data_IF_054452782013
#
_entry.id   IF_054452782013
#
_cell.length_a   1.000
_cell.length_b   1.000
_cell.length_c   1.000
_cell.angle_alpha   90.00
_cell.angle_beta   90.00
_cell.angle_gamma   90.00
#
_symmetry.space_group_name_H-M   'P 1'
#
loop_
_entity.id
_entity.type
_entity.pdbx_description
1 polymer ?
#
# COMPACT_ATOMS: atom_id res chain seq x y z
N UNK A 1 -8.82 -21.93 -1.76
CA UNK A 1 -9.04 -23.04 -2.87
C UNK A 1 -9.66 -22.34 -3.76
N UNK A 2 -10.03 -21.19 -3.78
CA UNK A 2 -10.68 -20.16 -5.01
C UNK A 2 -9.95 -19.79 -5.13
N UNK A 3 -8.89 -18.90 -5.01
CA UNK A 3 -8.03 -18.27 -5.69
C UNK A 3 -7.32 -19.33 -6.34
N UNK A 4 -6.16 -20.41 -5.92
CA UNK A 4 -5.41 -21.23 -6.15
C UNK A 4 -5.85 -22.08 -7.36
N UNK A 5 -7.58 -22.52 -7.64
CA UNK A 5 -7.95 -22.62 -8.95
C UNK A 5 -7.80 -21.80 -10.34
N UNK A 6 -8.04 -20.69 -10.01
CA UNK A 6 -8.14 -19.11 -10.79
C UNK A 6 -6.41 -18.77 -11.61
N UNK A 7 -5.51 -18.83 -9.97
CA UNK A 7 -4.26 -18.56 -10.21
C UNK A 7 -3.44 -19.20 -9.59
N UNK A 8 -3.10 -20.45 -10.22
CA UNK A 8 -2.13 -21.27 -9.96
C UNK A 8 -0.75 -20.92 -9.30
N UNK A 9 -0.54 -20.38 -9.88
CA UNK A 9 1.15 -19.75 -9.76
C UNK A 9 1.24 -18.71 -8.19
N UNK A 10 0.07 -18.40 -7.97
CA UNK A 10 -0.40 -17.50 -6.34
C UNK A 10 0.68 -18.32 -5.28
N UNK A 11 1.62 -17.63 -4.51
CA UNK A 11 1.93 -18.16 -3.09
C UNK A 11 0.89 -17.37 -2.31
N UNK A 12 0.86 -18.23 -1.40
CA UNK A 12 0.53 -17.30 0.24
C UNK A 12 1.09 -17.35 0.77
N UNK A 13 1.44 -16.71 1.94
CA UNK A 13 2.41 -16.19 3.16
C UNK A 13 1.29 -16.17 3.98
N UNK A 14 1.41 -17.35 5.28
CA UNK A 14 0.75 -16.91 6.42
C UNK A 14 1.18 -16.32 7.69
N UNK A 15 0.71 -15.19 7.75
CA UNK A 15 0.81 -14.37 8.81
C UNK A 15 0.16 -14.19 10.39
N UNK A 16 0.87 -15.48 11.41
CA UNK A 16 0.01 -15.83 12.51
C UNK A 16 -0.07 -14.70 13.77
N UNK A 17 1.03 -13.83 13.50
CA UNK A 17 1.05 -12.26 14.01
C UNK A 17 -0.02 -11.07 13.74
N UNK A 18 -0.64 -11.36 12.56
CA UNK A 18 -1.65 -10.11 12.22
C UNK A 18 -2.21 -9.72 12.94
N UNK A 19 -2.70 -10.35 14.30
CA UNK A 19 -3.74 -9.45 15.11
C UNK A 19 -2.62 -8.68 16.65
N UNK A 20 -1.46 -9.15 16.61
CA UNK A 20 -0.43 -8.59 17.63
C UNK A 20 0.66 -7.49 17.12
N UNK A 21 0.97 -7.61 16.00
CA UNK A 21 1.35 -6.50 15.33
C UNK A 21 1.27 -6.03 14.05
N UNK A 22 1.14 -4.66 13.94
CA UNK A 22 1.23 -3.26 12.72
C UNK A 22 1.02 -4.41 11.22
N UNK A 23 0.57 -3.71 10.06
CA UNK A 23 0.96 -4.59 8.71
C UNK A 23 2.89 -4.82 8.73
N UNK A 24 3.45 -3.98 9.32
CA UNK A 24 5.06 -4.30 8.50
C UNK A 24 5.51 -5.62 9.13
N UNK A 25 4.53 -6.53 10.28
CA UNK A 25 4.62 -7.53 10.25
C UNK A 25 4.45 -8.38 9.24
N UNK A 26 3.96 -8.46 8.46
CA UNK A 26 3.50 -8.93 7.23
C UNK A 26 4.35 -8.59 5.79
N UNK A 27 4.94 -7.81 5.60
CA UNK A 27 5.89 -7.12 5.24
C UNK A 27 7.04 -7.74 5.88
N UNK A 28 7.58 -7.93 6.80
CA UNK A 28 8.90 -8.33 7.06
C UNK A 28 9.05 -10.07 6.73
N UNK A 29 7.46 -10.63 6.62
CA UNK A 29 7.60 -12.33 6.36
C UNK A 29 7.84 -12.34 4.44
N UNK A 30 7.93 -11.47 3.80
CA UNK A 30 7.92 -11.03 2.70
C UNK A 30 8.84 -10.25 1.73
N UNK A 31 9.93 -9.49 2.96
CA UNK A 31 10.44 -8.45 2.48
C UNK A 31 11.74 -8.67 1.44
N UNK A 32 11.95 -10.09 1.15
CA UNK A 32 12.92 -10.79 0.08
C UNK A 32 12.20 -10.34 -1.43
N UNK A 33 10.91 -9.87 -1.57
CA UNK A 33 10.03 -10.37 -2.92
C UNK A 33 9.69 -8.77 -3.38
N UNK A 34 10.31 -7.76 -2.47
CA UNK A 34 9.56 -6.20 -2.99
C UNK A 34 10.52 -5.76 -4.20
N UNK A 35 11.89 -6.46 -5.10
CA UNK A 35 12.55 -6.12 -6.09
C UNK A 35 11.62 -6.44 -7.54
N UNK A 36 11.58 -5.38 -8.33
CA UNK A 36 10.69 -5.54 -9.59
C UNK A 36 9.67 -5.96 -9.29
N UNK A 37 8.80 -4.57 -8.16
CA UNK A 37 7.31 -5.52 -7.98
C UNK A 37 6.75 -4.42 -7.16
N UNK A 38 5.15 -4.74 -8.10
CA UNK A 38 4.50 -4.09 -7.27
C UNK A 38 3.93 -4.65 -6.01
N UNK A 39 3.76 -3.65 -4.96
CA UNK A 39 3.01 -3.95 -3.89
C UNK A 39 1.77 -3.26 -3.94
N UNK A 40 0.79 -4.03 -3.72
CA UNK A 40 -1.01 -3.54 -3.25
C UNK A 40 -1.28 -4.24 -2.18
N UNK A 41 -2.36 -3.09 -1.34
CA UNK A 41 -3.59 -3.19 -0.82
C UNK A 41 -4.61 -4.30 -0.95
N UNK A 42 -4.86 -5.04 0.04
CA UNK A 42 -6.45 -5.92 -0.84
C UNK A 42 -7.08 -5.54 -0.87
N UNK A 43 -7.53 -4.36 -0.33
CA UNK A 43 -9.01 -3.45 -0.32
C UNK A 43 -9.01 -2.55 -1.55
N UNK A 44 -8.23 -2.23 -2.62
CA UNK A 44 -8.75 -1.50 -3.56
C UNK A 44 -9.05 -2.47 -4.58
N UNK A 45 -10.29 -1.76 -5.43
CA UNK A 45 -10.43 -2.28 -6.59
C UNK A 45 -10.21 -0.98 -7.87
N UNK A 46 -9.37 -1.82 -8.70
CA UNK A 46 -9.10 -1.29 -9.63
C UNK A 46 -10.17 -0.72 -11.06
N UNK A 47 -10.20 0.03 -11.26
CA UNK A 47 -11.31 0.48 -12.35
C UNK A 47 -10.34 0.82 -13.88
N UNK A 48 -9.13 1.37 -13.59
CA UNK A 48 -7.95 1.32 -14.46
C UNK A 48 -7.30 0.56 -14.38
N UNK A 49 -6.92 -0.23 -15.44
CA UNK A 49 -5.87 -1.63 -15.47
C UNK A 49 -4.00 -0.93 -15.47
N UNK A 50 -4.56 0.24 -16.19
CA UNK A 50 -2.96 1.02 -16.77
C UNK A 50 -2.53 1.59 -15.30
N UNK A 51 -2.93 1.75 -14.25
CA UNK A 51 -2.31 1.78 -13.15
C UNK A 51 -1.23 0.76 -12.79
N UNK A 52 -1.72 -0.17 -13.00
CA UNK A 52 -0.48 -1.49 -13.43
C UNK A 52 0.64 -1.43 -14.47
N UNK A 53 1.47 -0.80 -14.69
CA UNK A 53 2.18 -1.05 -15.79
C UNK A 53 3.61 -2.13 -15.81
N UNK A 54 3.75 -2.22 -17.03
CA UNK A 54 4.47 -3.61 -17.91
C UNK A 54 5.92 -3.27 -17.33
N UNK A 55 6.13 -2.07 -17.41
CA UNK A 55 7.56 -1.20 -16.64
C UNK A 55 7.05 0.20 -15.88
N UNK A 56 8.42 0.06 -14.95
CA UNK A 56 8.57 1.69 -14.28
C UNK A 56 9.86 2.11 -14.44
N UNK A 57 10.14 3.14 -14.23
CA UNK A 57 11.52 3.75 -13.98
C UNK A 57 11.98 3.93 -13.03
N UNK A 58 10.82 4.26 -12.25
CA UNK A 58 11.63 4.39 -10.74
C UNK A 58 10.55 4.21 -9.85
N UNK A 59 11.24 3.62 -8.66
CA UNK A 59 10.32 2.99 -7.26
C UNK A 59 9.45 4.83 -6.90
N UNK A 60 8.47 4.27 -7.04
CA UNK A 60 7.09 4.86 -6.93
C UNK A 60 6.10 4.57 -5.98
N UNK A 61 4.83 5.56 -5.35
CA UNK A 61 3.97 5.50 -4.63
C UNK A 61 3.03 5.67 -5.79
N UNK A 62 1.62 5.04 -5.40
CA UNK A 62 -0.04 6.22 -5.92
C UNK A 62 -0.31 7.40 -5.68
N UNK A 63 -0.47 8.58 -5.61
CA UNK A 63 -1.25 9.51 -4.45
C UNK A 63 -2.49 10.19 -5.85
N UNK A 64 -3.32 10.35 -5.49
CA UNK A 64 -4.47 11.30 -5.84
C UNK A 64 -3.93 12.81 -5.13
N UNK A 65 -3.80 13.67 -6.41
CA UNK A 65 -4.10 15.01 -5.72
C UNK A 65 -5.48 15.40 -5.72
N UNK A 66 -5.12 16.24 -3.93
CA UNK A 66 -6.32 16.52 -3.18
C UNK A 66 -6.26 17.93 -2.78
N UNK A 67 -7.10 18.84 -2.10
CA UNK A 67 -7.27 20.48 -1.43
C UNK A 67 -7.10 20.23 -0.14
N UNK A 68 -7.88 19.13 0.22
CA UNK A 68 -7.74 18.52 1.78
C UNK A 68 -8.17 17.27 1.66
N UNK A 69 -7.27 16.62 2.79
CA UNK A 69 -7.79 15.09 3.57
C UNK A 69 -7.67 14.73 4.64
N UNK A 70 -8.48 13.76 5.68
CA UNK A 70 -8.40 13.43 6.27
C UNK A 70 -7.47 11.91 6.70
N UNK A 71 -7.00 11.69 5.27
CA UNK A 71 -6.16 10.40 5.34
C UNK A 71 -4.97 10.64 5.25
N UNK A 72 -4.26 9.31 5.05
CA UNK A 72 -2.96 8.97 4.99
C UNK A 72 -2.59 9.86 3.70
N UNK A 73 -1.66 10.54 3.71
CA UNK A 73 -1.20 11.60 2.95
C UNK A 73 0.70 12.16 2.10
N UNK A 74 1.00 12.10 1.53
CA UNK A 74 2.58 12.82 1.35
C UNK A 74 2.15 14.16 0.42
N UNK A 75 3.52 15.11 0.70
CA UNK A 75 3.75 16.20 0.26
C UNK A 75 4.82 15.63 -0.54
N UNK A 76 4.95 16.20 -1.73
CA UNK A 76 6.33 16.38 -2.81
C UNK A 76 6.46 17.56 -3.40
N UNK A 77 7.84 17.31 -3.91
CA UNK A 77 8.74 17.90 -4.39
C UNK A 77 9.30 17.74 -5.52
N UNK A 78 9.09 18.75 -7.02
CA UNK A 78 9.59 17.88 -7.61
C UNK A 78 9.48 16.42 -8.12
N UNK A 79 7.77 16.14 -8.08
CA UNK A 79 7.22 14.47 -8.10
C UNK A 79 8.36 13.90 -7.43
N UNK A 80 9.19 13.81 -6.38
CA UNK A 80 9.79 12.90 -5.51
C UNK A 80 8.88 13.31 -3.89
N UNK A 81 8.49 12.68 -2.94
CA UNK A 81 8.05 12.19 -1.62
C UNK A 81 8.79 12.92 -0.87
N UNK A 82 8.31 14.07 -0.19
CA UNK A 82 9.67 14.75 1.14
C UNK A 82 8.76 14.13 2.58
N UNK A 83 7.46 13.93 2.55
CA UNK A 83 6.81 14.00 3.52
C UNK A 83 5.44 12.68 3.37
N UNK A 84 5.49 12.01 4.26
CA UNK A 84 3.95 11.35 4.87
C UNK A 84 3.87 11.86 6.05
N UNK A 85 1.93 11.78 6.29
CA UNK A 85 1.57 12.62 7.52
C UNK A 85 -0.14 11.82 7.12
N UNK A 86 -0.59 12.00 8.34
CA UNK A 86 -2.20 11.39 8.32
C UNK A 86 -2.92 13.18 8.28
N UNK A 87 -3.60 13.24 7.30
CA UNK A 87 -4.58 14.29 6.73
C UNK A 87 -3.70 15.68 6.34
N UNK A 88 -3.99 16.54 5.51
CA UNK A 88 -3.57 17.35 5.07
C UNK A 88 -3.77 18.44 3.83
N UNK A 89 -2.98 19.45 3.51
CA UNK A 89 -3.93 20.49 2.37
C UNK A 89 -2.88 20.77 1.17
N UNK A 90 -3.29 20.55 0.24
CA UNK A 90 -2.74 20.99 -1.00
C UNK A 90 -1.58 19.60 -1.28
N UNK A 91 -2.25 18.45 -0.99
CA UNK A 91 -1.09 17.18 -0.74
C UNK A 91 -1.52 16.04 -1.29
N UNK A 92 -0.97 14.84 -1.92
CA UNK A 92 -0.91 13.45 -2.40
C UNK A 92 -1.74 12.59 -1.13
N UNK A 93 -3.57 12.80 -1.49
CA UNK A 93 -3.92 11.54 -0.37
C UNK A 93 -3.16 10.17 -1.38
N UNK A 94 -2.94 8.91 -0.30
CA UNK A 94 -2.44 8.06 -0.66
C UNK A 94 -2.97 7.12 -1.00
N UNK A 95 -3.06 6.26 -2.25
CA UNK A 95 -3.26 5.12 -2.28
C UNK A 95 -2.55 3.83 -2.06
N UNK A 96 -2.54 2.86 -1.70
CA UNK A 96 -1.90 1.45 -0.97
C UNK A 96 -1.49 1.02 -2.33
N UNK A 97 -0.75 0.96 -3.57
CA UNK A 97 -0.30 0.31 -4.53
C UNK A 97 1.50 1.22 -4.78
N UNK A 98 2.20 0.49 -4.78
CA UNK A 98 3.36 1.17 -4.72
C UNK A 98 4.05 0.35 -5.55
N UNK A 99 5.49 0.94 -6.92
CA UNK A 99 6.49 -0.05 -7.15
C UNK A 99 7.56 0.51 -6.85
N UNK A 100 8.77 -0.69 -6.52
CA UNK A 100 9.87 -0.93 -6.29
C UNK A 100 10.73 -1.77 -7.18
N UNK A 101 11.93 -0.43 -7.96
CA UNK A 101 12.85 -1.14 -8.60
C UNK A 101 13.68 -2.31 -7.85
N UNK A 102 14.91 -2.92 -8.82
CA UNK A 102 15.47 -3.78 -8.45
C UNK A 102 16.53 -3.02 -6.84
N UNK A 103 17.30 -1.74 -7.31
CA UNK A 103 18.05 -1.54 -6.05
C UNK A 103 17.40 -1.13 -4.99
N UNK A 104 16.44 -0.25 -5.09
CA UNK A 104 15.56 0.13 -3.48
C UNK A 104 15.11 -0.77 -3.18
N UNK A 105 14.21 -2.00 -3.75
CA UNK A 105 13.80 -3.80 -3.15
C UNK A 105 14.70 -4.38 -2.55
N UNK A 106 16.04 -4.26 -2.93
CA UNK A 106 17.23 -4.34 -2.11
C UNK A 106 17.38 -3.77 -0.82
N UNK A 107 17.08 -2.56 -0.75
CA UNK A 107 17.67 -2.10 0.23
C UNK A 107 15.92 -1.59 1.66
N UNK A 108 15.10 -2.49 0.77
CA UNK A 108 13.52 -2.70 1.59
C UNK A 108 13.49 -3.44 2.19
N UNK A 109 14.29 -4.76 1.53
CA UNK A 109 14.65 -5.96 2.84
C UNK A 109 15.39 -5.88 3.51
N UNK A 110 16.53 -5.03 3.66
CA UNK A 110 17.33 -4.84 5.12
C UNK A 110 16.76 -3.97 6.18
N UNK A 111 15.95 -2.84 5.52
CA UNK A 111 15.33 -1.87 6.07
C UNK A 111 14.28 -2.05 7.06
N UNK A 112 13.58 -2.80 6.19
CA UNK A 112 11.94 -3.66 6.65
C UNK A 112 12.22 -4.47 8.18
N UNK A 113 13.56 -5.82 7.65
CA UNK A 113 14.81 -6.31 9.02
C UNK A 113 15.14 -5.26 10.07
N UNK A 114 15.59 -4.22 9.75
CA UNK A 114 15.88 -3.29 10.76
C UNK A 114 15.16 -2.29 11.66
N UNK A 115 14.32 -1.99 10.92
CA UNK A 115 12.88 -1.65 11.39
C UNK A 115 12.12 -2.43 12.41
N UNK A 116 11.50 -3.31 12.26
CA UNK A 116 10.77 -4.30 12.44
C UNK A 116 11.61 -4.77 14.04
N UNK A 117 13.00 -4.94 14.06
CA UNK A 117 13.43 -5.64 15.29
C UNK A 117 14.16 -4.31 16.10
N UNK A 118 13.48 -2.90 15.84
CA UNK A 118 13.96 -1.64 16.79
C UNK A 118 13.00 -1.44 17.67
N UNK A 119 13.19 -0.91 18.82
CA UNK A 119 11.92 -0.17 19.51
C UNK A 119 10.68 0.21 19.25
N UNK A 120 9.27 -0.03 19.23
CA UNK A 120 8.38 0.21 17.87
C UNK A 120 8.15 0.20 17.28
N UNK A 121 9.45 -1.14 16.71
CA UNK A 121 9.27 -1.02 14.96
C UNK A 121 8.36 -2.10 14.37
N UNK A 122 7.50 -2.71 15.51
CA UNK A 122 6.33 -3.63 15.02
C UNK A 122 5.20 -2.87 15.33
N UNK A 123 4.79 -1.10 15.80
CA UNK A 123 3.84 -0.81 15.80
C UNK A 123 3.60 -0.09 14.30
N UNK A 124 4.92 0.01 13.74
CA UNK A 124 4.98 0.86 12.36
C UNK A 124 4.19 0.51 11.52
N UNK A 125 3.60 1.07 10.51
CA UNK A 125 3.24 0.79 9.11
C UNK A 125 4.31 0.39 8.30
N UNK A 126 3.89 -0.46 7.70
CA UNK A 126 5.64 -1.14 6.21
C UNK A 126 5.65 0.24 5.64
N UNK A 127 4.88 1.37 5.00
CA UNK A 127 5.35 2.37 4.15
C UNK A 127 6.11 3.23 5.14
N UNK A 128 6.06 3.38 6.47
CA UNK A 128 6.78 4.11 7.08
C UNK A 128 8.15 4.13 7.27
N UNK A 129 8.67 2.66 7.15
CA UNK A 129 9.87 2.26 6.87
C UNK A 129 11.01 3.18 5.60
N UNK A 130 10.25 2.97 4.42
CA UNK A 130 10.20 3.71 3.60
C UNK A 130 10.07 5.34 2.90
N UNK A 131 9.00 5.88 3.65
CA UNK A 131 8.74 7.27 3.88
C UNK A 131 9.02 8.08 4.80
N UNK A 132 9.35 7.45 6.00
CA UNK A 132 9.32 8.45 7.36
C UNK A 132 11.22 7.78 7.83
N UNK A 133 10.92 6.36 8.55
CA UNK A 133 12.10 6.14 9.34
C UNK A 133 13.39 6.06 8.33
N UNK A 134 13.46 5.70 7.02
CA UNK A 134 15.03 5.12 6.38
C UNK A 134 14.74 6.05 5.03
N UNK A 135 13.46 7.13 5.24
CA UNK A 135 13.41 8.15 3.98
C UNK A 135 14.57 8.05 3.13
N UNK A 136 15.80 8.40 4.18
CA UNK A 136 16.81 9.11 3.40
C UNK A 136 17.59 8.48 2.29
N UNK A 137 17.39 6.97 2.47
CA UNK A 137 17.70 5.92 1.72
C UNK A 137 16.94 5.53 0.15
N UNK A 138 15.86 6.59 -0.18
CA UNK A 138 15.28 6.36 -1.52
C UNK A 138 14.62 7.41 -2.01
N UNK A 139 14.61 7.88 -3.03
CA UNK A 139 13.52 8.26 -3.88
C UNK A 139 12.39 7.84 -4.56
N UNK A 140 11.14 8.02 -3.75
CA UNK A 140 9.93 7.80 -4.12
C UNK A 140 9.46 8.50 -4.96
N UNK A 141 9.37 8.55 -6.06
CA UNK A 141 8.15 9.48 -6.84
C UNK A 141 6.66 9.08 -6.63
N UNK A 142 5.61 10.17 -6.66
CA UNK A 142 4.68 10.35 -6.61
C UNK A 142 3.91 9.88 -7.93
N UNK A 143 3.61 8.96 -8.33
CA UNK A 143 2.66 8.56 -9.21
C UNK A 143 1.14 8.79 -9.14
N UNK A 144 0.85 9.84 -9.83
CA UNK A 144 -0.38 10.26 -10.00
C UNK A 144 -1.82 9.47 -10.64
N UNK A 145 -2.86 9.44 -9.63
CA UNK A 145 -4.04 8.46 -9.89
C UNK A 145 -5.15 9.85 -10.05
N UNK A 146 -6.55 9.71 -10.75
CA UNK A 146 -7.71 10.43 -10.85
C UNK A 146 -8.80 10.05 -10.21
N UNK A 147 -10.07 10.39 -10.34
CA UNK A 147 -11.41 10.02 -9.78
C UNK A 147 -11.28 9.18 -10.87
N UNK A 148 -12.08 7.78 -10.04
CA UNK A 148 -12.55 6.83 -10.88
C UNK A 148 -11.55 6.11 -11.22
N UNK A 149 -10.21 5.67 -11.17
CA UNK A 149 -9.29 4.95 -11.40
C UNK A 149 -9.07 3.80 -10.11
N UNK A 150 -9.44 4.03 -8.89
CA UNK A 150 -9.28 3.28 -7.61
C UNK A 150 -10.37 3.69 -6.85
N UNK A 151 -11.16 2.85 -6.10
CA UNK A 151 -11.88 2.61 -4.88
C UNK A 151 -11.46 2.07 -3.70
N UNK A 152 -10.89 2.41 -2.87
CA UNK A 152 -10.68 1.62 -1.51
C UNK A 152 -12.03 1.27 -0.49
N UNK A 153 -12.24 0.37 -0.27
CA UNK A 153 -13.23 -0.14 0.82
C UNK A 153 -12.82 -0.90 1.86
N UNK A 154 -13.53 0.07 2.94
CA UNK A 154 -13.25 0.05 4.12
C UNK A 154 -13.89 -0.52 5.16
N UNK A 155 -15.10 -0.81 4.26
CA UNK A 155 -16.40 -0.84 5.19
C UNK A 155 -17.53 -1.47 4.18
N UNK A 156 -18.10 -2.93 5.24
CA UNK A 156 -19.21 -3.08 4.17
C UNK A 156 -20.11 -2.70 3.70
N UNK A 157 -20.84 -1.23 3.95
CA UNK A 157 -21.27 -0.47 3.58
C UNK A 157 -20.92 0.00 2.07
N UNK A 158 -19.69 0.21 1.93
CA UNK A 158 -18.65 0.84 0.95
C UNK A 158 -18.81 -0.19 -0.44
N UNK A 159 -18.45 -1.45 0.46
CA UNK A 159 -18.47 -2.53 -0.80
C UNK A 159 -20.28 -2.78 -1.22
N UNK A 160 -21.06 -2.83 -0.50
CA UNK A 160 -22.31 -2.60 -1.11
C UNK A 160 -22.81 -1.48 -1.97
N UNK A 161 -22.25 -0.51 -1.70
CA UNK A 161 -22.83 0.17 -2.98
C UNK A 161 -22.12 0.42 -4.02
N UNK A 162 -20.40 -0.78 -4.10
CA UNK A 162 -20.10 -1.20 -5.84
C UNK A 162 -21.04 -2.50 -5.82
N UNK A 163 -21.38 -3.23 -4.80
CA UNK A 163 -21.68 -4.81 -5.28
C UNK A 163 -23.26 -4.69 -4.81
N UNK A 164 -24.07 -4.43 -5.17
CA UNK A 164 -25.52 -4.88 -4.78
C UNK A 164 -25.61 -6.60 -4.79
N UNK A 165 -25.26 -7.17 -5.14
CA UNK A 165 -25.25 -8.68 -4.63
C UNK A 165 -25.02 -9.14 -3.12
N UNK A 166 -24.38 -7.64 -2.65
CA UNK A 166 -24.29 -7.68 -0.99
C UNK A 166 -25.74 -7.44 0.03
N UNK A 167 -26.16 -6.70 -0.64
CA UNK A 167 -27.54 -6.02 0.06
C UNK A 167 -28.46 -7.04 0.78
N UNK A 168 -28.23 -8.54 0.53
CA UNK A 168 -28.87 -9.48 0.73
C UNK A 168 -28.50 -9.66 2.37
N UNK A 169 -27.38 -9.38 2.75
CA UNK A 169 -26.53 -9.80 3.90
C UNK A 169 -27.39 -9.02 4.96
N UNK A 170 -28.12 -9.11 5.58
CA UNK A 170 -28.55 -8.52 6.78
C UNK A 170 -27.20 -8.69 8.09
N UNK A 171 -27.39 -7.02 8.53
CA UNK A 171 -26.15 -7.18 9.89
C UNK A 171 -26.59 -8.11 10.55
N UNK A 172 -25.79 -9.02 11.48
CA UNK A 172 -25.67 -9.83 12.34
C UNK A 172 -25.48 -9.55 13.29
N UNK A 173 -26.51 -8.57 14.12
CA UNK A 173 -26.06 -7.95 15.41
C UNK A 173 -25.67 -8.83 16.60
N UNK A 174 -24.24 -8.75 16.70
CA UNK A 174 -23.44 -8.90 17.94
C UNK A 174 -23.77 -8.63 19.60
#
# INVERSE_FOLDING_TARGET
>A
EVLLKKYPNIKFVYNDKYNEMNNISSAYMVKDKFKNSYVLESDLVLYNPDIIRKYEYYSNFLGKKVDVTDDWCFESKNGIITKEKLGGYNCYQMYGISYYNEDDGKKIESDIAKVFNMPGGKEKYWEQVILDVCKNNYKIHVRECHDGDIIEIDTFNELKQIDKSYDCYKKVRK
#
